data_IF_030186709812
#
_entry.id   IF_030186709812
#
_cell.length_a   1.000
_cell.length_b   1.000
_cell.length_c   1.000
_cell.angle_alpha   90.00
_cell.angle_beta   90.00
_cell.angle_gamma   90.00
#
_symmetry.space_group_name_H-M   'P 1'
#
loop_
_entity.id
_entity.type
_entity.pdbx_description
1 polymer ?
#
# COMPACT_ATOMS: atom_id res chain seq x y z
N UNK A 1 7.28 15.72 -18.58
CA UNK A 1 7.05 17.02 -18.82
C UNK A 1 6.35 17.61 -18.30
N UNK A 2 6.90 18.83 -17.34
CA UNK A 2 6.10 19.93 -16.84
C UNK A 2 5.90 21.05 -17.82
N UNK A 3 5.20 21.54 -17.69
CA UNK A 3 4.24 22.39 -18.74
C UNK A 3 4.85 24.04 -18.14
N UNK A 4 5.99 24.17 -19.23
CA UNK A 4 6.75 25.22 -19.87
C UNK A 4 6.10 26.46 -20.67
N UNK A 5 4.88 25.89 -21.12
CA UNK A 5 4.17 26.71 -21.91
C UNK A 5 3.48 28.11 -21.53
N UNK A 6 3.27 28.17 -20.71
CA UNK A 6 2.73 29.56 -20.61
C UNK A 6 3.74 30.98 -20.04
N UNK A 7 5.11 30.33 -19.92
CA UNK A 7 6.37 31.32 -19.77
C UNK A 7 7.22 31.42 -21.22
N UNK A 8 7.32 30.28 -22.16
CA UNK A 8 7.38 30.69 -23.32
C UNK A 8 6.32 31.45 -24.50
N UNK A 9 4.99 31.33 -23.92
CA UNK A 9 4.11 31.97 -24.84
C UNK A 9 4.03 33.59 -24.27
N UNK A 10 4.27 34.13 -22.96
CA UNK A 10 4.71 35.56 -22.63
C UNK A 10 5.88 35.88 -23.41
N UNK A 11 6.96 34.83 -23.13
CA UNK A 11 7.99 35.54 -24.05
C UNK A 11 8.05 35.48 -25.68
N UNK A 12 7.21 35.15 -26.44
CA UNK A 12 6.92 35.16 -27.96
C UNK A 12 5.59 36.21 -28.07
N UNK A 13 5.04 36.25 -27.30
CA UNK A 13 3.89 37.48 -27.15
C UNK A 13 4.13 38.77 -27.23
N UNK A 14 5.12 38.98 -26.20
CA UNK A 14 6.28 39.96 -25.97
C UNK A 14 6.67 40.25 -27.46
N UNK A 15 7.82 39.50 -28.11
CA UNK A 15 8.31 39.67 -28.90
C UNK A 15 7.41 40.15 -30.26
N UNK A 16 6.29 39.22 -30.54
CA UNK A 16 4.84 39.61 -31.72
C UNK A 16 4.68 41.07 -31.55
N UNK A 17 4.46 41.72 -30.04
CA UNK A 17 3.71 43.13 -29.95
C UNK A 17 5.38 44.52 -30.00
N UNK A 18 6.59 43.99 -29.83
CA UNK A 18 7.53 44.66 -30.19
C UNK A 18 7.48 44.69 -32.02
N UNK A 19 7.29 43.43 -32.64
CA UNK A 19 7.32 43.64 -33.96
C UNK A 19 6.16 44.14 -34.91
N UNK A 20 5.48 44.36 -34.06
CA UNK A 20 3.96 44.98 -34.59
C UNK A 20 3.23 44.17 -35.00
N UNK A 21 3.35 42.43 -35.16
CA UNK A 21 2.37 41.55 -35.48
C UNK A 21 1.20 41.59 -34.65
N UNK A 22 1.17 41.55 -33.50
CA UNK A 22 0.13 41.87 -32.57
C UNK A 22 -0.10 43.53 -31.58
N UNK A 23 -1.34 43.92 -31.98
CA UNK A 23 -2.23 45.24 -30.80
C UNK A 23 -1.85 44.96 -29.78
N UNK A 24 -1.45 46.32 -29.05
CA UNK A 24 -1.46 46.65 -27.84
C UNK A 24 -2.53 45.45 -27.09
N UNK A 25 -3.75 46.32 -27.88
CA UNK A 25 -5.01 45.05 -26.96
C UNK A 25 -5.63 43.90 -26.82
N UNK A 26 -4.67 43.26 -28.30
CA UNK A 26 -4.60 41.76 -28.18
C UNK A 26 -3.87 41.11 -27.54
N UNK A 27 -2.42 41.34 -27.03
CA UNK A 27 -1.06 41.23 -26.18
C UNK A 27 -2.07 40.92 -24.28
N UNK A 28 -2.94 42.41 -24.70
CA UNK A 28 -3.52 42.36 -22.96
C UNK A 28 -4.83 40.87 -22.56
N UNK A 29 -5.51 40.96 -23.79
CA UNK A 29 -6.18 39.74 -23.83
C UNK A 29 -6.15 38.51 -23.44
N UNK A 30 -4.90 38.11 -24.48
CA UNK A 30 -3.59 36.59 -24.42
C UNK A 30 -3.09 36.73 -23.09
N UNK A 31 -2.76 38.15 -22.62
CA UNK A 31 -2.23 38.14 -21.36
C UNK A 31 -2.72 37.78 -20.08
N UNK A 32 -4.19 38.16 -19.82
CA UNK A 32 -5.40 38.16 -19.01
C UNK A 32 -5.72 36.35 -19.21
N UNK A 33 -6.28 36.05 -20.75
CA UNK A 33 -6.57 34.41 -20.87
C UNK A 33 -5.37 33.23 -20.18
N UNK A 34 -4.09 33.93 -20.03
CA UNK A 34 -3.02 32.83 -19.41
C UNK A 34 -2.91 33.58 -18.66
N UNK A 35 -3.25 34.16 -18.17
CA UNK A 35 -3.22 35.18 -16.08
C UNK A 35 -1.41 35.37 -16.77
N UNK A 36 -0.72 36.09 -17.25
CA UNK A 36 0.53 36.26 -16.97
C UNK A 36 1.42 36.99 -15.79
N UNK A 37 0.24 37.56 -15.18
CA UNK A 37 0.71 38.30 -13.58
C UNK A 37 0.83 37.29 -12.90
N UNK A 38 0.07 35.89 -12.99
CA UNK A 38 -0.40 34.90 -11.99
C UNK A 38 1.33 33.73 -12.08
N UNK A 39 1.87 34.02 -13.04
CA UNK A 39 3.71 33.02 -13.16
C UNK A 39 4.24 34.34 -12.41
N UNK A 40 4.07 35.32 -12.51
CA UNK A 40 5.30 35.88 -11.16
C UNK A 40 4.81 35.88 -10.01
N UNK A 41 3.58 35.71 -9.70
CA UNK A 41 2.98 35.55 -8.55
C UNK A 41 3.49 34.29 -8.01
N UNK A 42 3.23 33.11 -8.70
CA UNK A 42 3.29 31.60 -8.71
C UNK A 42 5.14 31.67 -8.51
N UNK A 43 6.01 32.15 -9.30
CA UNK A 43 7.08 31.86 -9.24
C UNK A 43 7.85 32.43 -8.03
N UNK A 44 7.45 33.72 -7.45
CA UNK A 44 7.69 33.89 -6.37
C UNK A 44 7.04 33.58 -5.14
N UNK A 45 5.71 33.09 -5.14
CA UNK A 45 5.49 32.19 -3.87
C UNK A 45 6.33 30.78 -4.19
N UNK A 46 6.81 30.66 -4.59
CA UNK A 46 8.04 29.20 -4.65
C UNK A 46 9.21 29.61 -4.47
N UNK A 47 9.73 30.41 -4.46
CA UNK A 47 10.57 31.17 -4.09
C UNK A 47 10.35 31.31 -2.48
N UNK A 48 9.19 32.10 -2.30
CA UNK A 48 9.33 32.60 -0.83
C UNK A 48 9.02 30.80 -0.02
N UNK A 49 8.19 29.86 -0.72
CA UNK A 49 8.38 28.61 -0.13
C UNK A 49 9.61 27.95 0.17
N UNK A 50 10.37 28.05 -0.93
CA UNK A 50 11.74 27.45 -0.88
C UNK A 50 12.62 28.63 0.08
N UNK A 51 12.44 29.56 0.41
CA UNK A 51 13.15 30.44 1.55
C UNK A 51 12.23 30.06 3.34
N UNK A 52 11.41 29.92 3.05
CA UNK A 52 10.45 29.52 4.28
C UNK A 52 10.72 28.07 4.69
N UNK A 53 11.18 26.86 3.23
CA UNK A 53 11.67 26.04 3.55
C UNK A 53 12.90 25.61 4.59
N UNK A 54 13.97 25.91 3.85
CA UNK A 54 15.19 26.13 4.21
C UNK A 54 15.55 27.22 5.15
N UNK A 55 14.39 27.92 5.57
CA UNK A 55 14.76 28.91 7.14
C UNK A 55 13.99 28.06 7.87
N UNK A 56 13.07 27.00 8.04
CA UNK A 56 12.20 25.95 9.16
C UNK A 56 13.32 24.94 9.22
N UNK A 57 14.15 24.73 8.44
CA UNK A 57 15.27 23.18 8.25
C UNK A 57 16.17 24.08 9.10
N UNK A 58 16.69 25.16 8.89
CA UNK A 58 17.50 25.93 9.28
C UNK A 58 17.65 26.34 10.91
N UNK A 59 16.29 26.47 11.30
CA UNK A 59 15.83 26.83 12.15
C UNK A 59 15.40 25.55 13.03
N UNK A 60 14.85 24.57 13.42
CA UNK A 60 14.42 23.35 13.13
C UNK A 60 15.93 22.72 13.68
N UNK A 61 17.12 22.60 13.03
CA UNK A 61 18.40 22.15 13.43
C UNK A 61 19.18 23.10 14.03
N UNK A 62 18.94 24.32 14.26
CA UNK A 62 19.74 25.31 15.62
C UNK A 62 18.95 24.94 16.83
N UNK A 63 17.80 25.20 17.01
CA UNK A 63 16.74 24.57 18.15
C UNK A 63 17.38 23.15 18.79
N UNK A 64 18.13 21.79 17.53
CA UNK A 64 18.20 20.91 18.06
C UNK A 64 19.88 21.20 18.30
N UNK A 65 20.50 21.59 17.35
CA UNK A 65 21.90 21.95 18.39
C UNK A 65 22.30 22.48 19.48
N UNK A 66 21.20 23.61 19.95
CA UNK A 66 21.03 24.29 20.85
C UNK A 66 20.57 23.25 22.49
N UNK A 67 19.96 22.47 22.20
CA UNK A 67 19.46 21.28 23.09
C UNK A 67 20.39 20.43 23.16
N UNK A 68 21.26 20.25 22.14
CA UNK A 68 22.26 19.31 22.23
C UNK A 68 23.37 20.08 23.08
N UNK A 69 23.77 21.20 22.37
CA UNK A 69 24.76 21.46 23.62
C UNK A 69 24.35 22.38 24.89
N UNK A 70 23.44 22.13 25.59
CA UNK A 70 22.62 22.69 26.76
C UNK A 70 22.22 20.95 27.55
N UNK A 71 22.45 19.89 26.59
CA UNK A 71 21.97 18.58 27.06
C UNK A 71 22.32 17.80 28.38
N UNK A 72 23.83 18.31 28.33
CA UNK A 72 24.32 18.02 30.20
C UNK A 72 24.18 18.44 31.26
N UNK A 73 23.47 19.82 31.29
CA UNK A 73 23.19 20.79 32.11
C UNK A 73 21.92 20.93 32.80
N UNK A 74 20.98 20.40 31.99
CA UNK A 74 19.33 20.19 32.08
C UNK A 74 18.79 19.34 32.93
N UNK A 75 17.75 19.19 33.93
CA UNK A 75 17.42 18.38 34.96
C UNK A 75 16.59 17.40 33.80
N UNK A 76 16.17 16.05 34.49
CA UNK A 76 15.21 15.72 33.67
C UNK A 76 13.97 16.01 32.90
N UNK A 77 13.23 16.94 33.80
CA UNK A 77 11.98 17.33 33.86
C UNK A 77 12.29 18.71 33.12
N UNK A 78 13.43 19.38 32.88
CA UNK A 78 13.18 20.62 31.97
C UNK A 78 13.62 20.19 30.76
N UNK A 79 14.37 18.78 30.71
CA UNK A 79 14.08 18.48 28.68
C UNK A 79 12.73 17.93 28.49
N UNK A 80 12.25 17.31 29.43
CA UNK A 80 10.91 16.79 28.74
C UNK A 80 10.01 18.09 28.69
N UNK A 81 9.99 18.48 29.49
CA UNK A 81 9.07 20.21 29.18
C UNK A 81 9.28 20.96 28.34
N UNK A 82 10.84 20.97 27.58
CA UNK A 82 11.28 22.07 26.50
C UNK A 82 10.69 21.23 25.17
N UNK A 83 10.59 19.86 25.31
CA UNK A 83 10.55 18.26 23.90
C UNK A 83 9.58 18.54 23.72
N UNK A 84 8.03 18.55 24.93
CA UNK A 84 6.71 18.27 24.97
C UNK A 84 6.96 20.25 24.41
N UNK A 85 7.10 21.62 25.14
CA UNK A 85 6.42 22.42 24.55
C UNK A 85 7.00 22.51 23.07
N UNK A 86 7.89 22.00 22.77
CA UNK A 86 8.41 22.48 21.08
C UNK A 86 7.09 21.51 20.33
N UNK A 87 7.25 20.20 20.48
CA UNK A 87 5.96 19.17 19.81
C UNK A 87 4.56 19.71 20.52
N UNK A 88 4.02 20.48 21.18
CA UNK A 88 2.89 20.92 21.02
C UNK A 88 2.92 22.69 20.15
N UNK A 89 3.52 23.20 20.08
CA UNK A 89 3.78 24.28 19.80
C UNK A 89 3.86 24.24 18.67
N UNK A 90 4.24 23.41 18.18
CA UNK A 90 4.38 23.14 16.32
C UNK A 90 3.36 22.38 15.86
N UNK A 91 2.50 21.36 17.07
CA UNK A 91 1.25 20.68 16.38
C UNK A 91 0.20 21.88 16.20
N UNK A 92 0.25 22.88 17.48
CA UNK A 92 -0.87 24.08 17.55
C UNK A 92 -0.88 25.31 16.50
N UNK A 93 0.48 25.28 16.00
CA UNK A 93 0.58 26.64 14.57
C UNK A 93 0.52 25.81 13.57
N UNK A 94 0.89 24.43 13.41
CA UNK A 94 0.09 23.39 11.93
C UNK A 94 -0.91 23.39 11.91
N UNK A 95 -1.86 22.81 13.07
CA UNK A 95 -3.10 23.46 13.06
C UNK A 95 -4.01 24.36 12.43
N UNK A 96 -3.80 25.42 13.51
CA UNK A 96 -4.18 26.80 13.27
C UNK A 96 -3.90 27.41 11.74
N UNK A 97 -2.63 27.21 11.33
CA UNK A 97 -2.77 27.38 9.78
C UNK A 97 -2.97 26.72 8.83
N UNK A 98 -3.28 25.21 9.12
CA UNK A 98 -3.97 24.18 8.12
C UNK A 98 -5.59 24.50 8.04
N UNK A 99 -6.57 25.47 9.40
CA UNK A 99 -7.07 25.30 9.60
C UNK A 99 -8.02 26.80 9.14
N UNK A 100 -8.36 26.76 8.27
CA UNK A 100 -9.12 28.09 7.78
C UNK A 100 -10.15 28.56 8.08
N UNK A 101 -10.34 30.03 8.72
CA UNK A 101 -11.33 30.72 9.11
C UNK A 101 -12.30 30.81 7.85
N UNK A 102 -14.18 30.19 8.41
CA UNK A 102 -15.00 30.17 7.20
C UNK A 102 -15.26 31.72 6.74
N UNK A 103 -15.46 31.43 5.72
CA UNK A 103 -15.93 32.70 4.56
C UNK A 103 -14.74 33.36 3.83
N UNK A 104 -13.71 33.09 3.93
CA UNK A 104 -12.26 33.39 2.99
C UNK A 104 -11.76 32.64 1.71
N UNK A 105 -11.47 33.02 0.50
CA UNK A 105 -11.04 32.46 -0.56
C UNK A 105 -9.83 31.80 -0.29
N UNK A 106 -9.90 29.96 -0.60
CA UNK A 106 -8.74 29.26 0.10
C UNK A 106 -6.87 29.21 -0.32
N UNK A 107 -6.32 30.40 0.32
CA UNK A 107 -5.09 30.21 0.56
C UNK A 107 -3.92 28.78 0.25
N UNK A 108 -4.06 28.42 -0.73
CA UNK A 108 -3.58 27.01 -1.07
C UNK A 108 -2.48 26.87 -0.53
N UNK A 109 -1.08 28.63 -0.44
CA UNK A 109 -0.26 28.11 0.48
C UNK A 109 -0.26 27.91 2.18
N UNK A 110 -1.11 28.48 2.61
CA UNK A 110 -1.60 28.26 4.12
C UNK A 110 -1.78 27.11 4.21
N UNK A 111 -2.08 26.33 3.47
CA UNK A 111 -2.94 25.12 3.93
C UNK A 111 -1.96 23.71 3.52
N UNK A 112 -0.95 24.09 2.50
CA UNK A 112 0.13 23.39 2.55
C UNK A 112 1.29 23.39 3.54
N UNK A 113 1.70 24.91 3.96
CA UNK A 113 2.43 24.82 5.11
C UNK A 113 2.07 24.59 6.64
N UNK A 114 0.66 24.65 6.65
CA UNK A 114 0.00 23.70 7.90
C UNK A 114 0.15 21.97 7.72
N UNK A 115 -0.42 21.50 6.43
CA UNK A 115 0.32 20.23 6.61
C UNK A 115 1.43 19.83 6.51
N UNK A 116 2.65 20.78 6.06
CA UNK A 116 4.08 21.04 6.47
C UNK A 116 4.46 20.59 7.78
N UNK A 117 4.11 21.75 8.51
CA UNK A 117 3.88 21.70 9.94
C UNK A 117 3.50 20.83 10.86
N UNK A 118 2.58 19.95 10.50
CA UNK A 118 1.73 18.56 10.92
C UNK A 118 2.62 17.36 10.63
N UNK A 119 2.92 17.19 9.88
CA UNK A 119 3.99 16.29 9.32
C UNK A 119 5.18 16.29 10.31
N UNK A 120 5.87 17.66 10.46
CA UNK A 120 6.76 18.02 11.20
C UNK A 120 6.79 17.88 12.61
N UNK A 121 5.61 17.93 13.14
CA UNK A 121 5.05 17.36 14.09
C UNK A 121 4.97 16.19 14.65
N UNK A 122 4.51 15.42 13.87
CA UNK A 122 4.61 13.74 13.63
C UNK A 122 6.13 13.35 13.91
N UNK A 123 6.64 13.97 13.05
CA UNK A 123 8.58 13.33 13.49
C UNK A 123 9.10 13.77 14.70
N UNK A 124 9.27 15.30 15.27
CA UNK A 124 9.15 15.67 16.42
C UNK A 124 8.53 14.54 17.64
N UNK A 125 7.62 14.10 17.11
CA UNK A 125 7.35 13.07 18.03
C UNK A 125 7.76 11.68 18.31
N UNK A 126 8.58 11.31 17.08
CA UNK A 126 9.14 10.29 17.36
C UNK A 126 10.64 10.51 17.99
N UNK A 127 11.39 11.88 17.52
CA UNK A 127 12.32 12.07 18.21
C UNK A 127 12.24 11.95 19.92
N UNK A 128 10.93 12.88 20.50
CA UNK A 128 10.78 12.63 21.62
C UNK A 128 10.64 11.44 22.05
N UNK A 129 9.97 10.10 21.55
CA UNK A 129 9.52 9.15 22.06
C UNK A 129 11.05 8.14 22.19
N UNK A 130 11.99 8.63 21.11
CA UNK A 130 13.51 8.27 21.40
C UNK A 130 14.53 8.98 22.09
N UNK A 131 14.49 10.10 22.65
CA UNK A 131 14.82 10.68 23.86
C UNK A 131 14.14 10.18 24.90
N UNK A 132 13.14 9.61 25.31
CA UNK A 132 12.62 9.67 26.21
C UNK A 132 13.28 8.19 26.79
N UNK A 133 13.02 7.41 25.94
CA UNK A 133 12.98 6.21 25.96
C UNK A 133 14.98 6.48 26.72
N UNK A 134 15.81 7.33 26.13
CA UNK A 134 17.05 7.17 26.78
C UNK A 134 17.37 7.39 27.74
N UNK A 135 16.48 8.98 28.31
CA UNK A 135 16.77 9.83 29.41
C UNK A 135 15.98 8.88 30.59
N UNK A 136 14.82 7.93 30.45
CA UNK A 136 14.45 7.36 31.23
C UNK A 136 15.24 6.10 31.77
N UNK A 137 15.98 5.56 30.53
CA UNK A 137 16.44 4.21 30.67
C UNK A 137 15.80 2.93 30.32
N UNK A 138 14.74 3.35 29.31
CA UNK A 138 14.10 2.59 29.32
C UNK A 138 14.33 1.68 28.38
N UNK A 139 14.62 0.23 28.47
CA UNK A 139 15.10 -0.94 27.66
C UNK A 139 13.53 -0.79 26.88
N UNK A 140 13.48 -0.64 25.34
CA UNK A 140 12.95 -0.99 24.34
C UNK A 140 13.46 -1.40 23.30
N UNK A 141 12.58 -2.21 22.77
CA UNK A 141 12.98 -2.45 20.92
C UNK A 141 12.51 -1.79 20.26
N UNK A 142 13.24 -1.80 19.38
CA UNK A 142 12.89 -0.85 17.76
C UNK A 142 11.25 -0.99 17.24
N UNK A 143 11.03 -2.12 17.68
CA UNK A 143 9.39 -2.29 17.35
C UNK A 143 8.73 -1.58 18.29
N UNK A 144 8.94 -1.23 19.56
CA UNK A 144 7.95 -0.86 20.54
C UNK A 144 7.85 0.61 20.23
N UNK A 145 9.28 1.28 20.13
CA UNK A 145 9.49 2.82 19.46
C UNK A 145 8.75 3.16 18.09
N UNK A 146 8.83 2.44 17.07
CA UNK A 146 7.92 2.02 15.82
C UNK A 146 6.37 2.32 15.87
N UNK A 147 6.25 1.12 16.84
CA UNK A 147 4.74 1.11 16.90
C UNK A 147 4.12 2.12 17.66
N UNK A 148 4.68 2.24 18.90
CA UNK A 148 3.96 3.70 19.66
C UNK A 148 4.03 5.47 18.85
N UNK A 149 5.02 5.22 17.97
CA UNK A 149 5.30 6.97 17.27
C UNK A 149 4.16 6.53 16.40
N UNK A 150 3.81 5.40 15.51
CA UNK A 150 2.91 4.88 14.33
C UNK A 150 1.55 5.41 15.16
N UNK A 151 1.07 4.67 15.88
CA UNK A 151 0.10 4.63 17.01
C UNK A 151 -0.39 6.56 17.31
N UNK A 152 0.85 7.06 18.03
CA UNK A 152 0.55 8.43 18.18
C UNK A 152 0.04 9.28 16.92
N UNK A 153 0.84 8.90 15.61
CA UNK A 153 0.43 9.68 14.31
C UNK A 153 -0.91 9.61 13.71
N UNK A 154 -1.55 7.82 14.04
CA UNK A 154 -2.42 7.19 13.40
C UNK A 154 -3.52 8.15 14.50
N UNK A 155 -3.36 8.22 15.52
CA UNK A 155 -4.34 9.12 16.33
C UNK A 155 -4.73 11.09 15.51
N UNK A 156 -3.20 11.15 15.42
CA UNK A 156 -3.54 12.52 14.58
C UNK A 156 -4.18 12.87 13.01
N UNK A 157 -3.84 11.23 12.82
CA UNK A 157 -4.39 11.02 11.17
C UNK A 157 -5.98 11.14 11.34
N UNK A 158 -6.66 10.55 12.31
CA UNK A 158 -7.95 10.20 12.56
C UNK A 158 -8.61 11.51 13.59
N UNK A 159 -8.05 12.20 14.00
CA UNK A 159 -8.43 13.74 14.43
C UNK A 159 -8.33 14.90 13.39
N UNK A 160 -7.45 15.04 12.29
CA UNK A 160 -7.33 15.74 11.67
C UNK A 160 -7.98 15.39 10.04
N UNK A 161 -8.21 13.74 9.49
CA UNK A 161 -8.11 13.27 8.18
C UNK A 161 -7.47 13.70 6.97
N UNK A 162 -6.33 13.99 7.54
CA UNK A 162 -5.23 14.36 6.49
C UNK A 162 -4.43 13.02 6.08
N UNK A 163 -4.38 12.96 4.87
CA UNK A 163 -4.06 12.23 3.92
C UNK A 163 -2.45 11.84 4.04
N UNK A 164 -1.48 12.62 4.21
CA UNK A 164 -0.33 12.38 4.55
C UNK A 164 0.34 11.72 5.66
N UNK A 165 -0.55 12.35 6.89
CA UNK A 165 -0.52 11.97 8.27
C UNK A 165 -1.13 10.37 8.39
N UNK A 166 -2.30 9.86 7.56
CA UNK A 166 -2.63 8.34 7.64
C UNK A 166 -1.52 7.78 6.88
N UNK A 167 -0.81 7.53 5.81
CA UNK A 167 0.17 7.29 4.93
C UNK A 167 1.24 7.09 5.83
N UNK A 168 1.99 8.27 6.61
CA UNK A 168 2.65 8.22 7.41
C UNK A 168 2.63 7.40 8.60
N UNK A 169 1.32 7.39 9.18
CA UNK A 169 1.58 6.34 10.80
C UNK A 169 1.21 5.04 9.89
N UNK A 170 0.76 4.56 9.08
CA UNK A 170 0.69 3.20 8.38
C UNK A 170 2.59 3.09 7.72
N UNK A 171 3.02 3.78 7.21
CA UNK A 171 4.29 3.45 7.39
C UNK A 171 5.30 3.32 8.59
N UNK A 172 5.19 3.85 9.25
CA UNK A 172 5.65 4.14 11.11
C UNK A 172 5.30 2.63 11.44
N UNK A 173 3.87 2.38 11.56
CA UNK A 173 3.56 1.12 11.79
C UNK A 173 4.11 -0.12 11.36
N UNK A 174 4.07 -0.54 9.91
CA UNK A 174 4.63 -0.87 9.12
C UNK A 174 6.30 -1.52 9.77
N UNK A 175 7.04 -0.25 9.47
CA UNK A 175 8.47 -0.50 10.00
C UNK A 175 8.35 -1.09 11.41
N UNK A 176 7.79 -0.71 12.14
CA UNK A 176 7.62 -1.04 13.61
C UNK A 176 7.18 -2.57 13.47
N UNK A 177 5.97 -3.21 12.67
CA UNK A 177 5.93 -4.91 12.55
C UNK A 177 7.21 -5.48 11.80
N UNK A 178 7.63 -4.56 10.57
CA UNK A 178 8.73 -5.43 10.13
C UNK A 178 9.84 -6.07 11.45
N UNK A 179 10.57 -4.85 12.04
CA UNK A 179 11.26 -4.96 12.85
C UNK A 179 11.03 -5.91 14.42
N UNK A 180 9.76 -5.88 14.17
CA UNK A 180 9.31 -6.84 15.65
C UNK A 180 8.68 -8.23 15.38
N UNK A 181 8.93 -8.38 13.83
CA UNK A 181 8.81 -9.83 13.24
C UNK A 181 10.17 -10.82 13.59
N UNK A 182 10.86 -10.18 13.36
CA UNK A 182 12.58 -10.74 13.90
C UNK A 182 12.42 -10.83 15.22
N UNK A 183 11.85 -10.50 16.55
CA UNK A 183 12.06 -10.58 17.70
C UNK A 183 10.91 -11.30 17.93
N UNK A 184 9.95 -11.52 16.99
CA UNK A 184 9.16 -12.64 17.18
C UNK A 184 9.70 -14.60 16.68
N UNK A 185 10.11 -14.17 15.82
CA UNK A 185 10.62 -15.44 15.11
C UNK A 185 12.23 -16.08 15.68
N UNK A 186 12.86 -15.24 16.47
CA UNK A 186 14.31 -15.45 17.22
C UNK A 186 14.68 -15.32 18.45
N UNK A 187 13.12 -14.35 18.95
CA UNK A 187 13.75 -13.96 20.68
C UNK A 187 12.47 -14.92 21.40
N UNK A 188 12.56 -15.92 22.27
CA UNK A 188 11.88 -16.39 23.39
C UNK A 188 11.62 -16.00 25.04
N UNK A 189 11.85 -14.55 24.68
CA UNK A 189 11.62 -13.97 25.77
C UNK A 189 10.31 -13.01 26.13
N UNK A 190 10.10 -12.54 27.34
CA UNK A 190 8.99 -11.80 27.68
C UNK A 190 7.66 -11.15 26.83
N UNK A 191 6.69 -12.12 27.30
CA UNK A 191 5.49 -11.54 26.13
C UNK A 191 5.25 -9.77 27.11
N UNK A 192 5.76 -8.68 25.97
CA UNK A 192 5.57 -7.56 25.75
C UNK A 192 4.43 -6.74 25.02
N UNK A 193 3.65 -6.01 25.35
CA UNK A 193 2.88 -5.58 24.34
C UNK A 193 2.53 -5.44 23.11
N UNK A 194 4.27 -4.91 22.71
CA UNK A 194 4.56 -4.88 21.11
C UNK A 194 4.88 -6.13 20.36
N UNK A 195 4.98 -7.46 21.24
CA UNK A 195 4.68 -8.90 20.61
C UNK A 195 3.32 -8.98 20.33
N UNK A 196 2.70 -8.70 21.14
CA UNK A 196 1.07 -9.00 21.20
C UNK A 196 0.70 -8.40 19.79
N UNK A 197 0.65 -6.86 19.81
CA UNK A 197 0.46 -5.99 18.32
C UNK A 197 1.13 -6.36 17.25
N UNK A 198 2.09 -7.15 16.82
CA UNK A 198 3.09 -7.72 15.98
C UNK A 198 2.25 -8.97 15.89
N UNK A 199 1.92 -10.09 16.79
CA UNK A 199 1.30 -10.76 16.78
C UNK A 199 -0.16 -10.96 15.80
N UNK A 200 -0.83 -9.80 16.13
CA UNK A 200 -2.24 -9.76 15.69
C UNK A 200 -2.42 -8.82 14.67
N UNK A 201 -1.34 -8.43 14.04
CA UNK A 201 -1.02 -7.18 12.85
C UNK A 201 -1.91 -7.27 11.50
N UNK A 202 -2.13 -8.63 11.35
CA UNK A 202 -3.38 -8.84 10.04
C UNK A 202 -4.57 -8.29 10.45
N UNK A 203 -5.32 -8.77 11.95
CA UNK A 203 -6.35 -7.84 12.76
C UNK A 203 -6.09 -6.36 12.41
N UNK A 204 -5.09 -5.82 13.49
CA UNK A 204 -5.04 -4.49 13.34
C UNK A 204 -4.99 -3.73 12.65
N UNK A 205 -4.03 -3.71 11.59
CA UNK A 205 -4.09 -3.22 9.86
C UNK A 205 -5.53 -3.02 9.44
N UNK A 206 -6.29 -4.15 9.08
CA UNK A 206 -7.53 -4.00 8.53
C UNK A 206 -8.77 -3.35 10.05
N UNK A 207 -8.80 -3.58 10.74
CA UNK A 207 -9.43 -2.58 12.19
C UNK A 207 -9.21 -1.72 12.07
N UNK A 208 -7.56 -0.90 11.81
CA UNK A 208 -7.16 0.18 11.91
C UNK A 208 -7.35 1.32 10.67
N UNK A 209 -6.55 0.41 9.50
CA UNK A 209 -6.17 1.52 8.59
C UNK A 209 -7.64 1.31 7.68
N UNK A 210 -8.59 0.12 7.46
CA UNK A 210 -9.44 0.65 6.70
C UNK A 210 -10.91 1.31 7.18
N UNK A 211 -11.65 2.19 8.29
CA UNK A 211 -11.98 2.85 9.13
C UNK A 211 -11.42 4.48 8.57
N UNK A 212 -9.64 4.69 8.69
CA UNK A 212 -9.19 5.63 8.33
C UNK A 212 -9.65 6.02 7.03
N UNK A 213 -9.34 5.22 6.38
CA UNK A 213 -9.23 5.49 4.38
C UNK A 213 -10.78 5.70 4.08
N UNK A 214 -12.00 5.28 4.86
CA UNK A 214 -12.80 6.06 4.86
C UNK A 214 -13.22 7.71 5.71
N UNK A 215 -12.63 8.06 6.58
CA UNK A 215 -12.64 9.08 7.16
C UNK A 215 -11.12 10.16 6.44
N UNK A 216 -10.11 9.41 5.65
CA UNK A 216 -9.87 10.26 4.82
C UNK A 216 -10.27 10.38 3.21
N UNK A 217 -11.26 9.42 3.23
CA UNK A 217 -11.44 9.35 1.54
C UNK A 217 -10.76 9.41 0.59
N UNK A 218 -9.99 8.20 1.37
CA UNK A 218 -8.79 8.09 0.25
C UNK A 218 -8.09 6.82 -0.15
N UNK A 219 -7.93 6.43 -1.54
CA UNK A 219 -7.91 5.37 -2.08
C UNK A 219 -6.41 4.50 -2.05
N UNK A 220 -5.58 5.69 -1.33
CA UNK A 220 -3.94 5.27 -1.19
C UNK A 220 -4.08 4.45 -0.06
N UNK A 221 -4.51 5.14 1.08
CA UNK A 221 -4.90 4.51 2.49
C UNK A 221 -5.45 3.25 2.51
N UNK A 222 -6.49 2.97 1.51
CA UNK A 222 -7.31 1.69 1.36
C UNK A 222 -5.88 0.85 0.77
N UNK A 223 -5.63 1.20 -0.11
CA UNK A 223 -4.08 0.68 -0.55
C UNK A 223 -3.43 0.04 -0.03
N UNK A 224 -2.68 0.61 0.92
CA UNK A 224 -1.86 0.52 1.52
C UNK A 224 -2.50 -0.28 2.89
N UNK A 225 -3.58 -0.23 3.57
CA UNK A 225 -4.04 -0.94 4.12
C UNK A 225 -4.64 -2.57 4.16
N UNK A 226 -4.79 -2.82 2.66
CA UNK A 226 -4.93 -3.96 2.21
C UNK A 226 -3.10 -4.74 2.05
N UNK A 227 -2.43 -3.71 1.22
CA UNK A 227 -1.37 -4.70 1.10
C UNK A 227 -0.60 -4.96 2.70
N UNK A 228 -0.67 -4.10 3.69
CA UNK A 228 -0.29 -4.30 5.74
C UNK A 228 -0.94 -5.68 5.77
N UNK A 229 -2.27 -5.58 5.33
CA UNK A 229 -2.65 -7.20 5.86
C UNK A 229 -2.86 -8.11 4.89
N UNK A 230 -2.38 -8.25 3.96
CA UNK A 230 -2.19 -9.56 3.23
C UNK A 230 -0.70 -9.62 3.29
N UNK A 231 0.69 -8.44 3.82
CA UNK A 231 1.66 -8.98 4.28
C UNK A 231 1.81 -9.80 5.35
N UNK A 232 1.06 -9.16 6.27
CA UNK A 232 1.47 -8.99 7.62
C UNK A 232 1.01 -10.70 7.66
N UNK A 233 -0.77 -11.07 7.36
CA UNK A 233 -1.21 -12.24 7.49
C UNK A 233 -0.35 -13.34 6.94
N UNK A 234 0.29 -13.68 5.32
CA UNK A 234 1.65 -13.84 4.82
C UNK A 234 2.72 -14.54 6.00
N UNK A 235 3.30 -13.22 6.91
CA UNK A 235 4.49 -13.19 7.20
C UNK A 235 3.98 -13.80 8.65
N UNK A 236 2.91 -14.05 9.56
CA UNK A 236 2.61 -14.03 10.56
C UNK A 236 2.86 -15.77 10.39
N UNK A 237 1.72 -15.93 9.57
CA UNK A 237 1.87 -17.42 9.77
C UNK A 237 2.76 -18.19 8.73
N UNK A 238 3.43 -17.61 7.84
CA UNK A 238 4.75 -18.16 7.43
C UNK A 238 3.95 -19.45 6.25
N UNK A 239 3.23 -19.12 5.41
CA UNK A 239 2.43 -20.48 4.80
C UNK A 239 3.16 -21.51 4.29
N UNK A 240 4.56 -21.01 3.25
CA UNK A 240 5.55 -22.15 2.65
C UNK A 240 6.17 -22.77 3.34
N UNK A 241 6.82 -23.02 4.49
CA UNK A 241 7.21 -23.96 5.32
C UNK A 241 5.96 -24.58 5.72
N UNK A 242 4.81 -24.31 5.72
CA UNK A 242 3.62 -24.96 6.71
C UNK A 242 3.20 -26.08 5.06
N UNK A 243 3.48 -26.08 3.85
CA UNK A 243 2.90 -26.54 2.77
C UNK A 243 3.46 -28.00 3.09
N UNK A 244 4.83 -28.77 3.68
CA UNK A 244 5.32 -29.33 3.55
C UNK A 244 5.63 -30.24 4.80
N UNK A 245 5.30 -29.84 6.23
CA UNK A 245 5.10 -30.29 7.22
C UNK A 245 3.41 -31.14 7.60
N UNK A 246 4.11 -32.47 7.97
CA UNK A 246 2.97 -33.20 8.04
C UNK A 246 1.80 -32.79 9.31
N UNK A 247 2.63 -32.62 10.60
CA UNK A 247 2.17 -32.58 11.89
C UNK A 247 1.45 -31.15 12.06
N UNK A 248 1.55 -30.07 10.83
CA UNK A 248 0.45 -28.72 11.52
C UNK A 248 -0.71 -29.33 10.33
N UNK A 249 -1.39 -28.48 11.17
CA UNK A 249 -3.06 -28.73 10.51
C UNK A 249 -3.38 -28.00 9.27
N UNK A 250 -3.20 -29.02 7.96
CA UNK A 250 -3.06 -28.76 6.83
C UNK A 250 -3.97 -27.22 6.19
N UNK A 251 -4.64 -26.77 6.83
CA UNK A 251 -5.48 -25.98 6.51
C UNK A 251 -4.76 -24.56 6.81
N UNK A 252 -3.74 -24.45 7.51
CA UNK A 252 -3.56 -23.32 7.79
C UNK A 252 -2.78 -22.75 6.87
N UNK A 253 -2.00 -23.31 5.98
CA UNK A 253 -1.24 -22.84 4.91
C UNK A 253 -2.40 -22.47 3.69
N UNK A 254 -3.70 -23.18 3.92
CA UNK A 254 -4.42 -23.26 2.69
C UNK A 254 -5.27 -21.82 2.88
N UNK A 255 -5.55 -21.62 3.98
CA UNK A 255 -6.13 -20.36 4.32
C UNK A 255 -5.79 -19.28 4.08
N UNK A 256 -4.30 -19.20 4.86
CA UNK A 256 -3.45 -18.09 4.57
C UNK A 256 -3.35 -17.62 3.27
N UNK A 257 -2.93 -18.75 2.34
CA UNK A 257 -3.05 -18.08 0.76
C UNK A 257 -4.49 -17.85 0.09
N UNK A 258 -5.79 -18.24 0.90
CA UNK A 258 -6.94 -18.11 0.37
C UNK A 258 -7.59 -16.80 0.73
N UNK A 259 -7.20 -16.33 2.25
CA UNK A 259 -8.02 -15.19 2.70
C UNK A 259 -7.75 -14.42 2.48
N UNK A 260 -6.23 -13.33 2.02
CA UNK A 260 -6.50 -12.07 1.34
C UNK A 260 -7.66 -12.02 0.14
N UNK A 261 -7.05 -12.52 -1.11
CA UNK A 261 -7.99 -12.51 -2.64
C UNK A 261 -9.49 -12.61 -2.01
N UNK A 262 -10.09 -13.99 -0.80
CA UNK A 262 -11.08 -13.97 -0.84
C UNK A 262 -11.98 -12.44 -0.32
N UNK A 263 -11.11 -12.26 0.75
CA UNK A 263 -11.56 -10.93 1.71
C UNK A 263 -11.76 -9.45 0.51
N UNK A 264 -10.69 -9.06 -0.32
CA UNK A 264 -10.37 -8.62 -1.42
C UNK A 264 -11.34 -8.36 -2.36
N UNK A 265 -12.09 -9.50 -2.93
CA UNK A 265 -12.82 -9.77 -3.84
C UNK A 265 -14.79 -9.68 -3.41
N UNK A 266 -14.32 -9.83 -1.96
CA UNK A 266 -15.95 -9.67 -1.33
C UNK A 266 -16.06 -8.56 -0.37
N UNK A 267 -15.05 -7.75 -0.68
CA UNK A 267 -15.32 -6.62 -0.23
C UNK A 267 -16.49 -6.07 -0.81
N UNK A 268 -17.59 -4.79 0.11
CA UNK A 268 -18.21 -3.69 -0.54
C UNK A 268 -18.02 -3.00 0.49
N UNK A 269 -18.09 -1.35 -0.22
CA UNK A 269 -18.33 -0.34 1.10
C UNK A 269 -19.98 -0.03 1.74
N UNK A 270 -20.66 -1.01 1.30
CA UNK A 270 -22.26 -1.21 1.88
C UNK A 270 -22.02 -2.19 3.37
N UNK A 271 -21.15 -2.43 3.64
CA UNK A 271 -21.07 -3.56 5.03
C UNK A 271 -20.90 -2.69 5.76
N UNK A 272 -20.51 -1.15 6.10
CA UNK A 272 -20.63 -0.35 6.72
C UNK A 272 -21.97 0.21 6.74
N UNK A 273 -22.75 0.27 7.69
CA UNK A 273 -24.31 1.06 7.22
C UNK A 273 -24.54 2.67 7.07
N UNK A 274 -23.19 3.36 8.05
CA UNK A 274 -23.43 4.82 7.53
C UNK A 274 -22.89 4.94 5.94
N UNK A 275 -22.51 3.73 5.19
CA UNK A 275 -21.92 4.44 3.96
C UNK A 275 -22.82 4.15 2.50
N UNK A 276 -22.93 4.43 1.74
CA UNK A 276 -24.14 4.69 0.88
C UNK A 276 -23.60 4.44 -0.71
N UNK A 277 -22.34 4.81 -0.64
CA UNK A 277 -21.33 4.73 -1.52
C UNK A 277 -20.47 4.10 -1.88
N UNK A 278 -19.79 3.20 -3.22
CA UNK A 278 -18.94 2.35 -3.34
C UNK A 278 -17.86 2.96 -3.96
N UNK A 279 -16.36 3.41 -2.67
CA UNK A 279 -15.46 4.12 -3.73
C UNK A 279 -14.29 2.96 -3.30
N UNK A 280 -14.21 2.23 -2.51
CA UNK A 280 -13.04 1.46 -2.43
C UNK A 280 -13.50 -0.06 -3.29
N UNK A 281 -14.87 -0.40 -3.61
CA UNK A 281 -14.96 -1.86 -4.13
C UNK A 281 -14.08 -2.03 -5.41
N UNK A 282 -13.79 -1.07 -6.78
CA UNK A 282 -13.07 -1.66 -7.56
C UNK A 282 -11.49 -1.82 -7.65
N UNK A 283 -10.98 -0.94 -6.75
CA UNK A 283 -9.90 -1.26 -5.97
C UNK A 283 -9.74 -2.35 -4.94
N UNK A 284 -10.70 -2.66 -4.24
CA UNK A 284 -10.88 -4.02 -3.68
C UNK A 284 -10.91 -5.18 -4.40
N UNK A 285 -10.91 -5.17 -5.66
CA UNK A 285 -11.22 -6.54 -6.46
C UNK A 285 -10.21 -6.39 -7.21
N UNK A 286 -9.63 -5.06 -8.01
CA UNK A 286 -8.21 -5.04 -8.29
C UNK A 286 -6.84 -5.70 -7.77
N UNK A 287 -7.32 -5.40 -5.96
CA UNK A 287 -6.41 -5.39 -5.50
C UNK A 287 -6.18 -7.24 -5.08
N UNK A 288 -7.13 -7.88 -5.33
CA UNK A 288 -8.03 -9.16 -5.18
C UNK A 288 -7.57 -10.27 -6.29
N UNK A 289 -7.34 -9.57 -7.59
CA UNK A 289 -6.54 -10.21 -8.63
C UNK A 289 -4.97 -9.51 -8.78
N UNK A 290 -4.85 -8.79 -7.88
CA UNK A 290 -3.12 -8.80 -7.73
C UNK A 290 -2.48 -9.93 -6.92
N UNK A 291 -3.61 -10.51 -5.63
CA UNK A 291 -3.77 -11.22 -5.01
C UNK A 291 -3.29 -12.47 -5.45
N UNK A 292 -4.48 -12.89 -6.23
CA UNK A 292 -4.47 -13.86 -7.00
C UNK A 292 -2.89 -14.29 -7.90
N UNK A 293 -2.87 -13.19 -8.32
CA UNK A 293 -1.15 -13.07 -9.40
C UNK A 293 -0.03 -13.78 -8.34
N UNK A 294 -0.32 -13.17 -7.50
CA UNK A 294 1.03 -13.23 -6.48
C UNK A 294 0.95 -14.15 -6.14
N UNK A 295 0.01 -15.36 -5.62
CA UNK A 295 -0.37 -16.57 -5.17
C UNK A 295 -0.49 -17.90 -5.78
N UNK A 296 -0.79 -17.51 -6.90
CA UNK A 296 -0.13 -18.19 -8.45
C UNK A 296 0.91 -18.29 -8.54
N UNK A 297 1.44 -17.15 -8.62
CA UNK A 297 3.07 -17.15 -9.24
C UNK A 297 3.48 -18.03 -7.92
N UNK A 298 3.77 -17.57 -6.84
CA UNK A 298 4.73 -18.64 -5.70
C UNK A 298 4.59 -19.39 -5.68
N UNK A 299 2.88 -20.60 -5.93
CA UNK A 299 2.77 -21.33 -6.05
C UNK A 299 2.87 -22.19 -7.41
N UNK A 300 3.20 -21.32 -8.10
CA UNK A 300 3.59 -22.13 -9.38
C UNK A 300 5.46 -22.61 -9.72
N UNK A 301 6.30 -21.85 -8.54
CA UNK A 301 7.49 -22.70 -8.49
C UNK A 301 7.56 -23.81 -7.99
N UNK A 302 8.49 -25.10 -8.53
CA UNK A 302 9.14 -25.99 -7.91
C UNK A 302 9.57 -25.75 -6.52
N UNK A 303 10.67 -24.81 -5.95
CA UNK A 303 11.07 -25.06 -4.22
C UNK A 303 9.91 -24.70 -3.40
N UNK A 304 8.44 -24.30 -4.00
CA UNK A 304 7.45 -23.67 -3.22
C UNK A 304 7.14 -25.56 -2.91
N UNK A 305 7.05 -26.74 -3.54
CA UNK A 305 6.68 -28.09 -3.18
C UNK A 305 7.73 -28.61 -2.40
N UNK A 306 9.11 -28.30 -2.93
CA UNK A 306 10.32 -29.29 -2.22
C UNK A 306 10.02 -28.35 -0.95
N UNK A 307 10.07 -30.10 0.24
CA UNK A 307 10.45 -29.84 1.36
C UNK A 307 11.59 -29.30 1.53
N UNK A 308 11.93 -28.29 2.55
CA UNK A 308 13.40 -27.65 2.46
C UNK A 308 13.38 -28.79 4.35
N UNK A 309 15.00 -28.99 3.81
CA UNK A 309 15.43 -30.18 5.57
C UNK A 309 15.75 -29.21 6.64
N UNK A 310 14.63 -28.43 6.48
CA UNK A 310 15.11 -27.24 7.72
C UNK A 310 14.80 -27.75 8.85
N UNK A 311 15.43 -28.01 10.20
CA UNK A 311 14.73 -28.41 11.43
C UNK A 311 13.84 -27.00 11.77
N UNK A 312 13.02 -26.89 11.06
CA UNK A 312 11.91 -26.48 11.73
C UNK A 312 11.66 -26.76 13.22
N UNK A 313 11.88 -25.95 14.15
CA UNK A 313 11.48 -26.47 16.19
C UNK A 313 10.45 -26.71 15.64
N UNK A 314 9.84 -27.94 16.31
CA UNK A 314 8.31 -28.15 16.19
C UNK A 314 7.48 -27.76 17.34
N UNK A 315 6.47 -26.90 16.96
CA UNK A 315 5.26 -27.06 18.48
C UNK A 315 4.81 -28.60 18.44
N UNK A 316 5.76 -29.19 18.87
CA UNK A 316 5.32 -30.32 19.79
C UNK A 316 3.53 -30.94 20.42
N UNK A 317 2.91 -29.99 20.76
CA UNK A 317 1.73 -30.03 21.12
C UNK A 317 0.33 -29.07 20.89
N UNK A 318 -0.71 -29.07 21.04
CA UNK A 318 -1.58 -28.53 20.15
C UNK A 318 -1.77 -26.93 21.02
N UNK A 319 -1.21 -26.87 22.53
CA UNK A 319 -0.78 -25.83 23.29
C UNK A 319 0.05 -24.99 22.58
N UNK A 320 1.29 -25.52 22.17
CA UNK A 320 2.14 -25.07 21.51
C UNK A 320 1.88 -24.19 20.27
N UNK A 321 0.90 -24.82 19.24
CA UNK A 321 0.52 -24.62 17.60
C UNK A 321 -0.62 -23.13 18.65
N UNK A 322 -1.36 -23.01 19.31
CA UNK A 322 -1.95 -21.97 19.67
C UNK A 322 -1.55 -20.47 20.19
N UNK A 323 -0.23 -21.04 20.96
CA UNK A 323 0.65 -20.43 21.25
C UNK A 323 1.57 -19.74 20.59
N UNK A 324 1.78 -20.31 19.56
CA UNK A 324 3.12 -19.65 18.45
C UNK A 324 2.39 -18.75 17.11
N UNK A 325 1.22 -19.99 16.70
CA UNK A 325 0.58 -19.23 15.62
C UNK A 325 -0.24 -18.15 15.95
N UNK A 326 -0.84 -17.21 15.06
CA UNK A 326 -2.47 -16.44 15.54
C UNK A 326 -3.45 -16.66 14.41
N UNK A 327 -3.76 -18.51 15.12
CA UNK A 327 -4.87 -19.29 14.84
C UNK A 327 -6.40 -18.72 15.25
N UNK A 328 -6.11 -17.71 16.33
CA UNK A 328 -7.36 -16.58 16.14
C UNK A 328 -7.51 -15.61 15.20
N UNK A 329 -6.37 -14.93 14.85
CA UNK A 329 -6.65 -14.46 13.85
C UNK A 329 -7.39 -14.60 12.46
N UNK A 330 -6.74 -16.12 12.15
CA UNK A 330 -7.43 -17.01 10.96
C UNK A 330 -8.78 -17.43 10.98
N UNK A 331 -9.32 -17.91 12.47
CA UNK A 331 -10.65 -17.56 12.85
C UNK A 331 -11.63 -16.43 12.69
N UNK A 332 -11.31 -15.61 13.11
CA UNK A 332 -11.39 -14.28 13.04
C UNK A 332 -11.98 -13.74 11.84
N UNK A 333 -11.05 -13.84 10.67
CA UNK A 333 -10.54 -13.30 9.14
C UNK A 333 -11.64 -14.59 8.28
N UNK A 334 -11.41 -15.63 8.53
CA UNK A 334 -12.48 -16.79 7.76
C UNK A 334 -13.36 -16.57 8.36
N UNK A 335 -14.70 -16.31 9.31
CA UNK A 335 -15.55 -15.90 10.00
C UNK A 335 -16.35 -14.54 8.72
N UNK A 336 -15.15 -13.64 8.90
CA UNK A 336 -15.69 -12.35 8.17
C UNK A 336 -15.78 -12.52 6.48
N UNK A 337 -14.79 -13.60 6.37
CA UNK A 337 -14.92 -14.04 5.03
C UNK A 337 -16.21 -14.36 4.31
N UNK A 338 -16.31 -15.31 5.42
CA UNK A 338 -18.11 -15.97 4.99
C UNK A 338 -18.80 -15.17 5.31
N UNK A 339 -19.06 -14.16 6.50
CA UNK A 339 -19.96 -13.01 6.36
C UNK A 339 -20.33 -11.84 4.99
N UNK A 340 -18.66 -11.75 4.33
CA UNK A 340 -19.00 -11.13 3.41
C UNK A 340 -19.20 -11.53 2.36
N UNK A 341 -19.12 -13.08 2.25
CA UNK A 341 -19.73 -13.81 0.79
C UNK A 341 -21.26 -13.94 0.72
N UNK A 342 -21.07 -14.60 2.25
CA UNK A 342 -22.87 -14.09 2.23
C UNK A 342 -23.88 -13.12 1.99
N UNK A 343 -22.90 -12.15 2.17
CA UNK A 343 -23.66 -10.32 1.40
C UNK A 343 -23.78 -10.30 0.68
N UNK A 344 -22.73 -10.87 0.18
CA UNK A 344 -22.06 -10.48 -1.71
C UNK A 344 -23.56 -11.32 -2.66
N UNK A 345 -23.98 -12.99 -2.37
CA UNK A 345 -24.65 -13.53 -2.64
C UNK A 345 -26.18 -13.10 -2.57
N UNK A 346 -26.16 -12.70 -1.12
CA UNK A 346 -27.40 -12.06 -1.06
C UNK A 346 -28.16 -11.01 -1.98
N UNK A 347 -27.05 -9.88 -2.31
CA UNK A 347 -26.75 -8.91 -2.83
C UNK A 347 -26.52 -9.11 -4.60
N UNK A 348 -26.98 -9.76 -5.18
CA UNK A 348 -26.47 -10.44 -6.55
C UNK A 348 -27.85 -10.43 -7.24
N UNK A 349 -29.13 -10.13 -6.09
CA UNK A 349 -30.03 -9.64 -7.24
C UNK A 349 -30.18 -8.15 -7.32
N UNK A 350 -29.65 -7.41 -7.21
CA UNK A 350 -29.52 -5.93 -6.90
C UNK A 350 -28.55 -5.51 -8.34
N UNK A 351 -28.43 -4.65 -9.88
CA UNK A 351 -27.39 -4.57 -10.39
C UNK A 351 -26.68 -3.51 -10.51
N UNK A 352 -25.24 -3.16 -10.00
CA UNK A 352 -24.92 -2.62 -11.15
C UNK A 352 -23.54 -3.12 -11.13
N UNK A 353 -23.52 -4.93 -11.14
CA UNK A 353 -22.22 -5.17 -11.54
C UNK A 353 -21.09 -5.52 -12.87
N UNK A 354 -20.49 -4.35 -13.20
CA UNK A 354 -19.62 -4.49 -14.52
C UNK A 354 -18.90 -5.79 -14.34
N UNK A 355 -19.13 -7.35 -14.35
CA UNK A 355 -18.39 -7.89 -14.15
C UNK A 355 -18.03 -8.85 -16.01
N UNK A 356 -17.43 -8.14 -16.54
CA UNK A 356 -17.21 -8.90 -18.18
C UNK A 356 -16.92 -10.09 -17.88
N UNK A 357 -15.58 -10.51 -17.35
CA UNK A 357 -14.76 -12.04 -17.14
C UNK A 357 -14.86 -12.39 -16.09
N UNK A 358 -14.23 -11.47 -15.22
CA UNK A 358 -13.85 -11.97 -13.67
C UNK A 358 -15.48 -12.10 -12.65
N UNK A 359 -15.89 -13.33 -12.96
CA UNK A 359 -17.53 -12.96 -12.11
C UNK A 359 -17.18 -13.58 -10.98
N UNK A 360 -18.20 -13.72 -10.15
CA UNK A 360 -17.85 -14.25 -8.71
C UNK A 360 -17.93 -15.54 -8.33
N UNK A 361 -18.30 -16.64 -9.77
CA UNK A 361 -18.23 -17.79 -9.78
C UNK A 361 -16.22 -18.07 -10.24
N UNK A 362 -15.69 -17.73 -11.02
CA UNK A 362 -14.81 -17.34 -11.39
C UNK A 362 -13.73 -17.81 -10.07
N UNK A 363 -14.28 -16.46 -9.46
CA UNK A 363 -13.55 -15.89 -8.26
C UNK A 363 -13.48 -17.28 -7.23
N UNK A 364 -14.93 -17.64 -7.16
CA UNK A 364 -14.89 -19.08 -5.84
C UNK A 364 -14.09 -19.60 -6.52
N UNK A 365 -13.93 -20.55 -7.76
CA UNK A 365 -13.45 -21.63 -8.45
C UNK A 365 -11.77 -21.53 -8.14
N UNK A 366 -11.24 -20.16 -7.94
CA UNK A 366 -9.92 -19.97 -8.33
C UNK A 366 -9.45 -19.94 -7.03
N UNK A 367 -10.62 -19.72 -5.59
CA UNK A 367 -10.46 -19.95 -4.37
C UNK A 367 -10.36 -21.30 -3.74
N UNK A 368 -11.26 -21.75 -4.79
CA UNK A 368 -11.41 -23.40 -4.04
C UNK A 368 -10.17 -23.92 -4.44
N UNK A 369 -9.66 -24.38 -5.83
CA UNK A 369 -8.06 -24.66 -5.99
C UNK A 369 -6.74 -24.02 -4.95
N UNK A 370 -6.85 -22.72 -4.93
CA UNK A 370 -5.73 -22.09 -3.62
C UNK A 370 -6.37 -23.36 -2.19
N UNK A 371 -7.70 -23.25 -1.83
CA UNK A 371 -7.53 -24.17 -0.40
C UNK A 371 -7.93 -25.86 -0.66
N UNK A 372 -7.68 -26.42 -1.89
CA UNK A 372 -8.25 -27.61 -2.19
C UNK A 372 -6.38 -28.33 -2.68
N UNK A 373 -5.64 -27.68 -3.18
CA UNK A 373 -4.26 -28.04 -3.50
C UNK A 373 -3.43 -28.01 -2.38
N UNK A 374 -3.10 -27.27 -1.72
CA UNK A 374 -2.53 -27.37 -0.54
C UNK A 374 -2.38 -28.10 0.36
N UNK A 375 -4.38 -27.95 0.82
CA UNK A 375 -4.64 -29.09 1.45
C UNK A 375 -4.39 -31.08 1.03
N UNK A 376 -4.87 -30.69 0.11
CA UNK A 376 -4.50 -32.19 -0.75
C UNK A 376 -2.96 -32.62 -0.38
N UNK A 377 -2.20 -31.89 -0.70
CA UNK A 377 -0.66 -31.64 -0.88
C UNK A 377 -0.18 -32.35 0.61
N UNK A 378 -0.58 -31.74 1.26
CA UNK A 378 -0.17 -31.84 2.81
C UNK A 378 -0.79 -33.34 3.79
N UNK A 379 -2.40 -33.60 3.53
CA UNK A 379 -3.09 -34.37 4.09
C UNK A 379 -3.72 -35.69 3.77
N UNK A 380 -3.31 -35.95 1.94
CA UNK A 380 -3.47 -36.80 1.19
C UNK A 380 -2.43 -37.60 0.90
N UNK A 381 -1.71 -36.85 -0.03
CA UNK A 381 -0.55 -37.35 -1.25
C UNK A 381 -0.02 -35.83 -1.38
N UNK A 382 1.24 -35.81 -1.08
CA UNK A 382 2.65 -35.26 -2.04
C UNK A 382 2.13 -35.17 -3.47
N UNK A 383 1.54 -34.18 -3.79
CA UNK A 383 1.43 -33.65 -5.44
C UNK A 383 2.34 -32.50 -5.87
N UNK A 384 3.50 -32.56 -5.62
CA UNK A 384 4.53 -31.71 -6.19
C UNK A 384 4.35 -30.95 -7.63
N UNK A 385 4.51 -31.89 -8.57
CA UNK A 385 4.44 -32.04 -10.04
C UNK A 385 3.32 -31.18 -10.49
N UNK A 386 1.84 -32.03 -9.58
CA UNK A 386 0.27 -31.93 -10.04
C UNK A 386 0.27 -30.45 -9.73
N UNK A 387 1.20 -29.85 -8.15
CA UNK A 387 0.52 -28.51 -8.18
C UNK A 387 1.23 -27.68 -8.85
N UNK A 388 2.56 -27.95 -8.96
CA UNK A 388 3.34 -27.00 -9.90
C UNK A 388 2.62 -26.54 -11.27
N UNK A 389 1.95 -27.84 -12.00
CA UNK A 389 1.20 -27.94 -13.25
C UNK A 389 -0.29 -26.80 -13.05
N UNK A 390 -0.88 -27.09 -11.86
CA UNK A 390 -2.09 -27.14 -11.85
C UNK A 390 -2.15 -24.95 -11.32
N UNK A 391 -1.29 -24.63 -10.56
CA UNK A 391 -0.95 -23.15 -10.19
C UNK A 391 -0.45 -22.44 -11.80
N UNK A 392 0.49 -23.02 -12.30
CA UNK A 392 0.85 -22.34 -14.10
C UNK A 392 -0.29 -22.37 -14.76
N UNK A 393 -1.07 -23.30 -14.82
CA UNK A 393 -2.55 -23.36 -15.56
C UNK A 393 -3.34 -22.19 -15.00
N UNK A 394 -3.88 -22.06 -13.91
CA UNK A 394 -4.04 -21.00 -13.02
C UNK A 394 -3.50 -19.62 -13.34
N UNK A 395 -2.13 -19.45 -13.28
CA UNK A 395 -1.51 -17.94 -14.16
C UNK A 395 -1.96 -17.99 -15.14
N UNK A 396 -1.63 -18.60 -15.97
CA UNK A 396 -2.19 -18.10 -17.81
C UNK A 396 -3.65 -17.81 -17.64
N UNK A 397 -4.59 -19.03 -16.80
CA UNK A 397 -6.23 -18.37 -16.95
C UNK A 397 -6.43 -16.99 -17.01
N UNK A 398 -5.59 -16.03 -15.44
CA UNK A 398 -5.70 -15.46 -14.61
C UNK A 398 -5.33 -13.85 -15.72
N UNK A 399 -4.02 -14.49 -16.65
CA UNK A 399 -3.19 -13.14 -17.09
C UNK A 399 -3.83 -13.17 -18.11
N UNK A 400 -4.47 -14.14 -19.28
CA UNK A 400 -5.53 -14.57 -20.05
C UNK A 400 -6.74 -13.38 -20.04
N UNK A 401 -7.53 -13.87 -18.51
CA UNK A 401 -8.47 -13.18 -18.43
C UNK A 401 -8.51 -11.55 -18.29
N UNK A 402 -7.30 -11.35 -17.37
CA UNK A 402 -6.84 -9.54 -17.59
C UNK A 402 -7.05 -8.96 -18.93
N UNK A 403 -5.73 -9.40 -20.04
CA UNK A 403 -5.84 -9.38 -21.35
C UNK A 403 -7.21 -9.40 -22.00
N UNK A 404 -8.42 -10.17 -21.83
CA UNK A 404 -9.50 -10.32 -22.30
C UNK A 404 -10.14 -9.40 -21.88
N UNK A 405 -9.96 -8.60 -20.24
CA UNK A 405 -10.92 -7.77 -19.94
C UNK A 405 -10.28 -6.26 -20.12
N UNK A 406 -9.02 -6.37 -20.42
CA UNK A 406 -8.52 -5.29 -20.70
C UNK A 406 -8.76 -5.00 -22.40
N UNK A 407 -8.96 -5.50 -23.38
CA UNK A 407 -9.64 -5.67 -24.57
C UNK A 407 -11.17 -5.40 -24.47
N UNK A 408 -11.78 -5.86 -23.72
CA UNK A 408 -13.26 -5.52 -23.64
C UNK A 408 -13.72 -4.13 -23.32
N UNK A 409 -13.19 -3.63 -22.02
CA UNK A 409 -13.36 -2.65 -21.37
C UNK A 409 -12.26 -1.45 -22.11
N UNK A 410 -11.18 -1.38 -22.78
CA UNK A 410 -10.28 -0.55 -23.03
C UNK A 410 -9.55 -0.10 -22.08
N UNK A 411 -9.35 -0.88 -21.34
CA UNK A 411 -8.59 -0.67 -19.70
C UNK A 411 -7.33 -0.76 -20.04
N UNK A 412 -5.91 0.14 -19.88
CA UNK A 412 -4.51 -0.12 -19.67
C UNK A 412 -4.18 -0.78 -18.72
N UNK A 413 -4.79 -0.87 -17.80
CA UNK A 413 -4.31 -1.28 -16.46
C UNK A 413 -4.49 -2.78 -16.60
N UNK A 414 -5.23 -3.58 -16.76
CA UNK A 414 -5.75 -4.84 -16.93
C UNK A 414 -5.25 -5.62 -17.80
N UNK A 415 -5.27 -5.12 -19.13
CA UNK A 415 -4.50 -5.40 -20.83
C UNK A 415 -2.88 -5.63 -20.10
N UNK A 416 -2.55 -4.23 -19.65
CA UNK A 416 -0.89 -4.64 -19.30
C UNK A 416 -0.47 -5.34 -18.04
N UNK A 417 -1.40 -5.26 -17.12
CA UNK A 417 -1.11 -6.31 -16.18
C UNK A 417 -1.20 -7.83 -16.12
N UNK A 418 -2.27 -8.57 -17.45
CA UNK A 418 -2.09 -9.73 -17.93
C UNK A 418 -0.85 -10.04 -18.45
N UNK A 419 -0.67 -8.78 -19.83
CA UNK A 419 0.82 -9.00 -20.37
C UNK A 419 2.33 -9.21 -19.66
N UNK A 420 2.15 -8.43 -18.67
CA UNK A 420 2.92 -8.94 -17.38
C UNK A 420 3.11 -9.73 -16.41
N UNK A 421 2.01 -10.39 -16.15
CA UNK A 421 1.76 -12.09 -15.70
C UNK A 421 2.18 -13.00 -16.73
N UNK A 422 2.24 -12.97 -17.99
CA UNK A 422 2.34 -13.48 -19.03
C UNK A 422 3.88 -13.54 -19.39
N UNK A 423 4.72 -12.72 -19.18
CA UNK A 423 6.00 -12.07 -19.67
C UNK A 423 6.58 -12.85 -18.35
N UNK A 424 6.42 -12.44 -17.21
CA UNK A 424 7.01 -12.86 -15.37
C UNK A 424 6.84 -14.24 -15.65
N UNK A 425 5.59 -15.09 -16.15
CA UNK A 425 5.55 -16.60 -16.26
C UNK A 425 6.93 -17.06 -17.18
N UNK A 426 6.46 -16.11 -18.11
CA UNK A 426 7.85 -17.22 -19.04
C UNK A 426 9.48 -16.92 -18.64
N UNK A 427 9.84 -15.90 -18.08
CA UNK A 427 11.01 -15.34 -17.66
C UNK A 427 11.13 -16.29 -16.78
N UNK A 428 10.37 -16.67 -15.56
CA UNK A 428 10.49 -17.48 -14.47
C UNK A 428 11.13 -19.00 -15.19
N UNK A 429 10.00 -18.99 -15.61
CA UNK A 429 10.27 -20.97 -16.29
C UNK A 429 11.72 -20.55 -17.11
N UNK A 430 11.99 -19.77 -17.83
CA UNK A 430 13.40 -20.11 -18.57
C UNK A 430 14.87 -19.42 -17.14
N UNK A 431 14.55 -19.05 -16.40
CA UNK A 431 15.56 -18.98 -15.21
C UNK A 431 15.54 -20.27 -13.73
N UNK A 432 14.51 -20.93 -14.23
CA UNK A 432 14.19 -21.93 -13.29
C UNK A 432 14.30 -23.58 -13.73
N UNK A 433 15.09 -23.80 -15.17
CA UNK A 433 15.41 -24.70 -15.76
C UNK A 433 16.39 -24.62 -16.53
N UNK A 434 17.09 -25.72 -16.32
CA UNK A 434 18.59 -25.57 -16.91
C UNK A 434 18.70 -25.81 -18.52
N UNK A 435 17.93 -24.86 -18.89
CA UNK A 435 18.28 -24.48 -20.17
C UNK A 435 19.40 -24.21 -20.93
N UNK A 436 19.57 -24.31 -22.60
CA UNK A 436 21.02 -24.31 -23.06
C UNK A 436 20.71 -22.22 -23.08
N UNK A 437 21.86 -21.94 -22.94
CA UNK A 437 21.70 -19.93 -23.24
C UNK A 437 21.05 -19.64 -24.59
N UNK A 438 21.59 -19.98 -25.60
CA UNK A 438 21.25 -19.79 -26.71
C UNK A 438 19.83 -20.03 -26.71
N UNK A 439 18.44 -20.88 -26.32
CA UNK A 439 17.17 -21.21 -26.22
C UNK A 439 16.70 -20.41 -25.41
N UNK A 440 17.32 -19.71 -24.32
CA UNK A 440 16.96 -18.85 -23.29
C UNK A 440 16.90 -17.49 -24.27
N UNK A 441 18.23 -16.90 -24.82
CA UNK A 441 18.04 -15.76 -25.75
C UNK A 441 17.10 -15.50 -26.95
N UNK A 442 16.60 -16.73 -27.47
CA UNK A 442 15.73 -16.81 -28.53
C UNK A 442 14.12 -16.52 -27.73
N UNK A 443 14.28 -17.79 -26.70
CA UNK A 443 12.98 -17.05 -26.02
C UNK A 443 12.63 -15.96 -25.72
N UNK A 444 13.19 -15.10 -25.21
CA UNK A 444 13.75 -13.66 -24.71
C UNK A 444 13.12 -12.97 -25.92
N UNK A 445 14.07 -12.84 -26.94
CA UNK A 445 13.92 -11.65 -28.01
C UNK A 445 12.31 -12.65 -28.93
N UNK A 446 11.58 -13.38 -28.89
CA UNK A 446 10.50 -13.64 -29.24
C UNK A 446 9.42 -12.84 -28.42
N UNK A 447 9.29 -13.23 -26.88
CA UNK A 447 8.50 -12.51 -25.97
C UNK A 447 8.59 -11.06 -25.99
N UNK A 448 9.67 -10.60 -26.39
CA UNK A 448 10.17 -8.99 -26.34
C UNK A 448 9.51 -8.57 -27.73
N UNK A 449 9.36 -9.33 -28.78
CA UNK A 449 9.09 -8.34 -29.90
C UNK A 449 7.57 -9.07 -29.68
N UNK A 450 6.83 -9.77 -29.38
CA UNK A 450 6.03 -9.84 -29.26
C UNK A 450 5.16 -9.17 -28.46
N UNK A 451 5.66 -9.03 -26.84
CA UNK A 451 4.97 -7.63 -26.41
C UNK A 451 4.87 -6.00 -26.71
N UNK A 452 5.88 -5.91 -27.47
CA UNK A 452 5.76 -4.82 -28.26
C UNK A 452 5.04 -4.81 -29.26
N UNK A 453 4.60 -5.42 -30.23
CA UNK A 453 3.70 -5.81 -31.36
C UNK A 453 2.42 -5.58 -30.33
N UNK A 454 2.51 -6.55 -29.24
CA UNK A 454 1.00 -6.37 -28.46
C UNK A 454 0.62 -5.29 -27.97
N UNK A 455 1.31 -4.42 -27.47
CA UNK A 455 1.14 -3.21 -26.66
C UNK A 455 1.01 -2.29 -28.31
N UNK A 456 1.88 -1.86 -29.17
CA UNK A 456 1.75 -0.99 -30.44
C UNK A 456 0.12 -1.01 -30.64
N UNK A 457 -0.07 -2.16 -31.00
CA UNK A 457 -1.36 -2.70 -31.61
C UNK A 457 -2.33 -2.27 -30.56
N UNK A 458 -2.47 -2.59 -29.02
CA UNK A 458 -3.32 -1.97 -28.48
C UNK A 458 -3.62 -0.46 -28.10
N UNK A 459 -2.19 0.03 -28.26
CA UNK A 459 -3.05 1.41 -28.07
C UNK A 459 -2.70 2.40 -29.68
N UNK A 460 -3.04 1.58 -30.47
CA UNK A 460 -3.24 2.05 -32.09
C UNK A 460 -5.21 1.58 -31.93
N UNK A 461 -5.79 0.92 -31.14
CA UNK A 461 -6.83 0.72 -31.23
C UNK A 461 -7.56 2.11 -30.53
N UNK A 462 -8.19 2.91 -31.67
CA UNK A 462 -9.29 3.89 -30.81
C UNK A 462 -10.57 3.22 -30.12
N UNK A 463 -10.79 3.79 -28.98
CA UNK A 463 -12.04 3.79 -28.37
C UNK A 463 -13.19 4.05 -29.57
N UNK A 464 -13.79 2.66 -29.55
CA UNK A 464 -15.00 2.69 -30.71
C UNK A 464 -16.19 3.99 -30.46
N UNK A 465 -16.17 5.38 -29.81
CA UNK A 465 -16.82 5.97 -28.47
C UNK A 465 -16.61 7.78 -29.27
N UNK A 466 -16.06 7.50 -30.40
CA UNK A 466 -16.38 9.34 -31.11
C UNK A 466 -17.32 9.26 -32.49
N UNK A 467 -18.18 8.50 -32.64
CA UNK A 467 -19.21 8.08 -33.35
C UNK A 467 -20.38 8.38 -32.60
N UNK A 468 -20.82 9.08 -31.96
CA UNK A 468 -22.31 9.71 -31.82
C UNK A 468 -22.50 11.59 -31.52
#
# INVERSE_FOLDING_TARGET
>A
MLDNFPQKLRKEAQLWRDEGLISSSLYEQIAERYQFKNLEAAARDRFVAIVVAIGSILLCLGIITFVGANWQSGSREVKFILLMSLFFTITITGFYTWRQPEGKKPEQSKRILGEGLLILAAFILGANFALMAQMFNISGTTSQLFLAWGLGVLVMAYSLSINSLGILAIILVQIGYWTGLEDLLYSSGESTWARLVVQHMPLLSWLLFVPLAYFCRSRWIFGLAAFCFASSLQANLNPLPLLNYAEVAPWVASFAFALPPALFWSYDDLLFPSINYRLFQILARNLALVAFGAVFYVLSFRWSWESPDYAYNQPTNLTNLFESLPIIDLGILSGLAVFQWLFLMRQRNNPPRREVIFTTAVISTFIAFIVVVPFWHQTISRIDELGIFIFNVLLVTLAWGLIQEGLKLNNRNSFWGGMLLLTLQVISRMLEYDTDLLFKSLVFVLCGSALISAGLWFERRKPAASKK
#
